data_IF_880802029748
#
_entry.id   IF_880802029748
#
_cell.length_a   1.000
_cell.length_b   1.000
_cell.length_c   1.000
_cell.angle_alpha   90.00
_cell.angle_beta   90.00
_cell.angle_gamma   90.00
#
_symmetry.space_group_name_H-M   'P 1'
#
loop_
_entity.id
_entity.type
_entity.pdbx_description
1 polymer ?
#
# COMPACT_ATOMS: atom_id res chain seq x y z
N UNK A 1 -36.59 -87.75 14.78
CA UNK A 1 -36.70 -88.88 14.69
C UNK A 1 -36.25 -88.53 13.12
N UNK A 2 -34.74 -89.24 12.88
CA UNK A 2 -33.89 -88.95 12.14
C UNK A 2 -33.22 -87.59 11.64
N UNK A 3 -32.02 -88.43 12.01
CA UNK A 3 -30.49 -87.61 11.51
C UNK A 3 -30.09 -87.69 10.01
N UNK A 4 -29.74 -87.03 9.21
CA UNK A 4 -28.91 -87.12 8.07
C UNK A 4 -27.53 -86.16 8.25
N UNK A 5 -26.58 -87.11 7.99
CA UNK A 5 -25.42 -86.41 7.73
C UNK A 5 -25.00 -86.32 6.38
N UNK A 6 -24.10 -84.79 5.99
CA UNK A 6 -23.30 -85.54 4.21
C UNK A 6 -22.30 -84.21 4.99
N UNK A 7 -21.56 -84.73 4.97
CA UNK A 7 -20.16 -84.10 3.69
C UNK A 7 -19.48 -83.27 3.47
N UNK A 8 -17.93 -82.47 4.10
CA UNK A 8 -17.50 -82.05 4.13
C UNK A 8 -16.32 -81.83 2.27
N UNK A 9 -16.49 -80.38 1.86
CA UNK A 9 -15.74 -80.76 0.41
C UNK A 9 -15.06 -79.72 0.71
N UNK A 10 -13.73 -79.26 0.70
CA UNK A 10 -12.30 -78.56 0.61
C UNK A 10 -12.56 -78.16 -0.49
N UNK A 11 -12.34 -77.00 -0.86
CA UNK A 11 -12.12 -76.51 -2.02
C UNK A 11 -11.29 -75.04 -1.96
N UNK A 12 -10.05 -75.50 -1.55
CA UNK A 12 -8.83 -74.34 -2.61
C UNK A 12 -9.20 -73.07 -3.13
N UNK A 13 -9.47 -72.14 -2.57
CA UNK A 13 -9.12 -71.15 -3.95
C UNK A 13 -8.12 -70.09 -3.37
N UNK A 14 -6.94 -70.12 -4.45
CA UNK A 14 -5.72 -69.29 -4.33
C UNK A 14 -5.99 -67.30 -4.63
N UNK A 15 -5.84 -66.86 -3.73
CA UNK A 15 -5.79 -65.60 -4.18
C UNK A 15 -4.95 -65.03 -4.01
N UNK A 16 -4.90 -63.92 -5.34
CA UNK A 16 -3.72 -63.61 -6.56
C UNK A 16 -3.69 -62.32 -5.25
N UNK A 17 -3.17 -62.20 -4.34
CA UNK A 17 -2.84 -60.68 -4.05
C UNK A 17 -2.14 -59.37 -4.86
N UNK A 18 -3.38 -58.50 -5.05
CA UNK A 18 -3.25 -57.37 -6.07
C UNK A 18 -2.51 -56.28 -5.17
N UNK A 19 -1.10 -56.16 -4.95
CA UNK A 19 -0.76 -55.25 -4.42
C UNK A 19 -1.12 -53.64 -4.85
N UNK A 20 -1.84 -52.83 -4.44
CA UNK A 20 -2.40 -51.89 -3.98
C UNK A 20 -1.01 -51.40 -3.81
N UNK A 21 -0.43 -50.26 -5.35
CA UNK A 21 0.70 -48.75 -4.88
C UNK A 21 -0.54 -47.43 -4.76
N UNK A 22 0.15 -47.58 -3.54
CA UNK A 22 -0.52 -46.23 -2.35
C UNK A 22 0.36 -45.19 -2.95
N UNK A 23 -0.17 -44.71 -4.36
CA UNK A 23 0.59 -43.10 -4.95
C UNK A 23 0.18 -42.40 -3.70
N UNK A 24 1.70 -41.72 -3.27
CA UNK A 24 1.99 -40.70 -2.30
C UNK A 24 1.59 -39.58 -3.15
N UNK A 25 0.30 -38.55 -2.93
CA UNK A 25 0.23 -37.63 -3.76
C UNK A 25 1.17 -36.89 -2.34
N UNK A 26 2.14 -35.81 -3.13
CA UNK A 26 2.86 -35.09 -2.34
C UNK A 26 2.30 -33.86 -2.52
N UNK A 27 1.57 -33.58 -1.07
CA UNK A 27 1.31 -32.64 -0.80
C UNK A 27 2.32 -31.21 -0.70
N UNK A 28 2.83 -30.91 -2.05
CA UNK A 28 3.16 -29.72 -2.12
C UNK A 28 3.84 -28.65 -0.93
N UNK A 29 4.79 -29.07 0.00
CA UNK A 29 4.81 -27.96 1.09
C UNK A 29 4.91 -27.05 0.86
N UNK A 30 3.61 -25.59 0.48
CA UNK A 30 4.14 -24.55 0.32
C UNK A 30 5.35 -23.79 0.96
N UNK A 31 5.94 -23.28 0.07
CA UNK A 31 7.63 -22.93 0.67
C UNK A 31 7.02 -21.69 1.62
N UNK A 32 7.59 -21.78 2.71
CA UNK A 32 7.61 -20.96 4.23
C UNK A 32 8.50 -19.54 4.35
N UNK A 33 9.47 -19.55 3.02
CA UNK A 33 10.23 -18.33 2.56
C UNK A 33 9.16 -17.71 2.05
N UNK A 34 9.28 -16.40 2.47
CA UNK A 34 8.56 -15.22 1.63
C UNK A 34 9.55 -15.01 0.21
N UNK A 35 8.48 -14.54 -0.55
CA UNK A 35 9.19 -14.23 -1.83
C UNK A 35 9.95 -12.88 -2.61
N UNK A 36 9.26 -12.11 -0.87
CA UNK A 36 10.43 -10.94 -0.99
C UNK A 36 9.74 -9.99 0.29
N UNK A 37 10.06 -8.89 0.41
CA UNK A 37 9.90 -8.13 1.13
C UNK A 37 9.40 -6.65 0.79
N UNK A 38 8.23 -6.09 1.17
CA UNK A 38 7.69 -4.48 0.76
C UNK A 38 7.79 -3.71 1.76
N UNK A 39 8.45 -2.87 1.61
CA UNK A 39 9.03 -1.56 2.30
C UNK A 39 7.03 -0.63 2.52
N UNK A 40 6.49 -0.86 3.38
CA UNK A 40 4.93 0.38 3.35
C UNK A 40 5.38 1.04 4.34
N UNK A 41 5.38 2.82 3.82
CA UNK A 41 5.67 3.90 4.24
C UNK A 41 4.37 4.29 4.99
N UNK A 42 4.44 5.14 6.64
CA UNK A 42 2.98 5.52 7.00
C UNK A 42 3.67 6.81 7.50
N UNK A 43 3.10 7.72 7.50
CA UNK A 43 3.45 9.33 8.46
C UNK A 43 3.53 8.88 10.13
N UNK A 44 4.51 9.86 10.80
CA UNK A 44 4.30 10.27 12.29
C UNK A 44 3.54 10.66 13.06
N UNK A 45 2.72 11.52 12.10
CA UNK A 45 2.04 12.79 11.99
C UNK A 45 0.85 12.12 13.07
N UNK A 46 -0.08 12.92 13.97
CA UNK A 46 -1.14 12.85 14.77
C UNK A 46 -2.39 13.98 14.03
N UNK A 47 -1.28 15.08 13.71
CA UNK A 47 -2.03 16.60 13.35
C UNK A 47 -1.25 17.06 12.47
N UNK A 48 -2.23 18.13 11.51
CA UNK A 48 -1.90 18.69 10.00
C UNK A 48 -2.41 19.93 10.62
N UNK A 49 -1.93 21.12 10.48
CA UNK A 49 -2.02 22.44 10.41
C UNK A 49 -3.02 22.71 9.13
N UNK A 50 -4.02 23.24 8.83
CA UNK A 50 -5.17 23.67 8.62
C UNK A 50 -4.60 25.01 7.61
N UNK A 51 -5.55 25.52 6.48
CA UNK A 51 -5.00 27.23 5.99
C UNK A 51 -5.31 28.16 6.75
N UNK A 52 -6.56 27.82 8.33
CA UNK A 52 -6.71 28.62 8.89
C UNK A 52 -5.99 28.72 10.18
N UNK A 53 -4.69 27.43 10.33
CA UNK A 53 -4.28 27.70 11.06
C UNK A 53 -4.42 26.76 12.33
N UNK A 54 -6.09 26.47 12.06
CA UNK A 54 -6.45 24.95 12.75
C UNK A 54 -5.66 23.63 13.08
N UNK A 55 -5.54 23.04 14.11
CA UNK A 55 -5.09 21.53 13.73
C UNK A 55 -6.21 20.70 13.98
N UNK A 56 -6.41 19.78 12.63
CA UNK A 56 -6.84 18.77 12.15
C UNK A 56 -6.31 17.44 12.58
N UNK A 57 -7.04 16.46 13.14
CA UNK A 57 -6.36 15.23 13.60
C UNK A 57 -6.41 13.96 12.16
N UNK A 58 -5.01 13.70 11.58
CA UNK A 58 -4.81 12.97 10.82
C UNK A 58 -4.26 11.37 10.96
N UNK A 59 -4.09 10.77 9.94
CA UNK A 59 -3.66 9.35 10.22
C UNK A 59 -3.23 8.65 8.40
N UNK A 60 -2.95 7.29 8.55
CA UNK A 60 -3.34 6.50 7.56
C UNK A 60 -4.63 6.27 7.29
N UNK A 61 -5.16 6.27 6.35
CA UNK A 61 -6.69 5.60 5.93
C UNK A 61 -6.63 3.57 5.76
N UNK A 62 -7.84 3.51 6.45
CA UNK A 62 -7.12 1.95 6.55
C UNK A 62 -7.39 1.07 5.57
N UNK A 63 -8.68 1.01 4.76
CA UNK A 63 -8.34 0.18 3.59
C UNK A 63 -7.21 0.18 2.95
N UNK A 64 -6.59 1.60 2.88
CA UNK A 64 -5.46 2.03 1.98
C UNK A 64 -4.34 1.26 2.32
N UNK A 65 -4.19 1.11 3.31
CA UNK A 65 -2.93 0.48 4.18
C UNK A 65 -2.95 -1.13 4.16
N UNK A 66 -4.36 -1.19 4.94
CA UNK A 66 -4.55 -3.05 5.10
C UNK A 66 -4.70 -3.87 4.03
N UNK A 67 -5.37 -3.26 2.95
CA UNK A 67 -6.37 -3.96 1.53
C UNK A 67 -4.85 -4.12 0.51
N UNK A 68 -4.30 -3.03 0.56
CA UNK A 68 -3.09 -4.01 -0.67
C UNK A 68 -1.92 -4.81 0.26
N UNK A 69 -1.37 -3.90 0.99
CA UNK A 69 -0.59 -5.13 2.44
C UNK A 69 -0.88 -6.34 2.83
N UNK A 70 -2.32 -6.61 3.26
CA UNK A 70 -2.52 -7.68 3.73
C UNK A 70 -2.89 -8.76 2.07
N UNK A 71 -3.13 -8.20 1.00
CA UNK A 71 -3.27 -8.87 -0.52
C UNK A 71 -1.92 -9.23 -1.02
N UNK A 72 -0.93 -8.41 -0.63
CA UNK A 72 0.56 -9.00 -0.94
C UNK A 72 1.31 -9.99 -0.13
N UNK A 73 0.54 -9.91 1.21
CA UNK A 73 0.84 -10.83 2.58
C UNK A 73 0.43 -12.44 1.82
N UNK A 74 -0.97 -12.50 1.23
CA UNK A 74 -1.42 -13.73 0.95
C UNK A 74 -1.29 -14.15 -0.39
N UNK A 75 -0.24 -13.19 -0.72
CA UNK A 75 0.64 -13.69 -2.27
C UNK A 75 1.99 -14.05 -1.76
N UNK A 76 2.51 -14.27 -0.39
CA UNK A 76 3.53 -14.67 -0.05
C UNK A 76 4.95 -13.51 0.04
N UNK A 77 4.46 -12.17 0.12
CA UNK A 77 5.54 -11.00 0.65
C UNK A 77 5.10 -10.82 2.01
N UNK A 78 6.60 -10.60 2.54
CA UNK A 78 6.81 -9.94 3.90
C UNK A 78 6.36 -8.28 3.46
N UNK A 79 5.45 -8.04 4.73
CA UNK A 79 5.47 -6.87 4.92
C UNK A 79 5.67 -6.08 6.35
N UNK A 80 7.13 -4.57 5.64
CA UNK A 80 7.51 -4.28 6.89
C UNK A 80 7.17 -2.83 6.61
N UNK A 81 6.71 -2.35 7.71
CA UNK A 81 5.86 -1.01 8.22
C UNK A 81 7.08 -0.02 8.61
N UNK A 82 7.29 1.16 7.87
CA UNK A 82 8.00 2.61 8.32
C UNK A 82 7.42 3.61 8.53
N UNK A 83 7.87 3.74 9.78
CA UNK A 83 7.10 5.40 10.01
C UNK A 83 8.68 6.51 9.92
N UNK A 84 8.59 8.14 10.15
CA UNK A 84 9.72 8.60 10.32
C UNK A 84 10.17 8.65 11.69
N UNK A 85 9.56 8.28 12.60
CA UNK A 85 9.74 8.11 14.05
C UNK A 85 9.92 6.31 14.49
N UNK A 86 9.43 5.96 13.79
CA UNK A 86 9.97 4.08 14.12
C UNK A 86 8.63 3.88 15.04
N UNK A 87 7.54 4.63 15.40
CA UNK A 87 6.34 4.17 15.84
C UNK A 87 5.68 3.93 15.60
N UNK A 88 4.48 3.11 15.67
CA UNK A 88 3.57 2.74 15.09
C UNK A 88 2.69 4.07 14.68
N UNK A 89 2.01 4.29 13.32
CA UNK A 89 1.14 5.60 12.36
C UNK A 89 -0.18 5.45 13.34
N UNK A 90 -0.80 6.31 13.45
CA UNK A 90 -1.91 6.22 13.72
C UNK A 90 -3.03 6.40 12.79
N UNK A 91 -4.25 5.43 13.01
CA UNK A 91 -5.11 5.29 11.92
C UNK A 91 -6.03 6.54 12.18
N UNK A 92 -6.23 7.30 10.87
CA UNK A 92 -7.47 7.93 10.72
C UNK A 92 -8.74 7.78 10.96
N UNK A 93 -9.55 8.14 11.67
CA UNK A 93 -10.80 7.77 12.64
C UNK A 93 -12.35 7.80 11.69
N UNK A 94 -11.74 8.77 10.56
CA UNK A 94 -12.42 8.60 9.86
C UNK A 94 -12.67 7.62 8.58
N UNK A 95 -11.39 6.89 8.52
CA UNK A 95 -11.68 6.01 7.38
C UNK A 95 -11.60 4.31 8.46
N UNK A 96 -12.32 4.20 9.90
CA UNK A 96 -12.96 3.19 10.44
C UNK A 96 -14.07 3.28 10.23
N UNK A 97 -14.45 2.48 9.26
CA UNK A 97 -15.95 2.81 8.61
C UNK A 97 -16.13 1.64 7.82
N UNK A 98 -17.21 0.38 8.46
CA UNK A 98 -17.09 -0.76 6.90
C UNK A 98 -17.31 -0.43 5.51
N UNK A 99 -18.04 0.88 5.72
CA UNK A 99 -18.85 1.48 3.75
C UNK A 99 -17.21 0.74 3.19
N UNK A 100 -15.83 1.07 3.60
CA UNK A 100 -14.60 0.92 2.78
C UNK A 100 -14.60 -0.53 2.72
N UNK A 101 -15.29 -1.47 3.59
CA UNK A 101 -15.22 -2.94 3.21
C UNK A 101 -15.79 -3.86 2.61
N UNK A 102 -16.50 -3.22 1.95
CA UNK A 102 -17.85 -3.56 1.32
C UNK A 102 -19.38 -3.87 2.52
N UNK A 103 -19.29 -2.72 3.30
CA UNK A 103 -19.95 -2.98 4.43
C UNK A 103 -19.63 -4.46 5.50
N UNK A 104 -18.96 -4.90 5.44
CA UNK A 104 -18.55 -6.13 6.32
C UNK A 104 -17.57 -5.32 7.53
N UNK A 105 -18.15 -5.34 8.65
CA UNK A 105 -18.00 -5.09 9.95
C UNK A 105 -16.35 -5.79 10.26
N UNK A 106 -16.63 -7.31 10.14
CA UNK A 106 -15.62 -8.75 10.38
C UNK A 106 -14.25 -8.48 9.21
N UNK A 107 -14.69 -8.05 8.25
CA UNK A 107 -14.01 -7.38 7.17
C UNK A 107 -12.42 -6.46 7.87
N UNK A 108 -13.81 -5.14 8.41
CA UNK A 108 -12.49 -4.24 8.75
C UNK A 108 -12.02 -4.25 10.17
N UNK A 109 -12.75 -5.59 10.79
CA UNK A 109 -11.69 -5.51 11.77
C UNK A 109 -10.34 -6.67 11.58
N UNK A 110 -10.76 -7.80 10.73
CA UNK A 110 -9.43 -8.21 10.33
C UNK A 110 -8.67 -7.05 10.26
N UNK A 111 -8.86 -6.05 8.98
CA UNK A 111 -8.29 -5.29 8.34
C UNK A 111 -6.96 -4.80 9.66
N UNK A 112 -7.82 -3.86 10.75
CA UNK A 112 -7.15 -3.87 11.95
C UNK A 112 -6.53 -4.38 12.57
N UNK A 113 -6.75 -5.52 12.82
CA UNK A 113 -5.93 -6.58 13.35
C UNK A 113 -4.51 -6.90 12.73
N UNK A 114 -4.99 -7.22 10.86
CA UNK A 114 -3.86 -7.25 10.15
C UNK A 114 -2.29 -6.33 10.63
N UNK A 115 -3.07 -4.73 10.46
CA UNK A 115 -2.28 -3.39 10.82
C UNK A 115 -1.82 -3.62 12.05
N UNK A 116 -2.02 -3.80 13.10
CA UNK A 116 -1.65 -3.73 14.71
C UNK A 116 -0.44 -5.07 14.79
N UNK A 117 -0.76 -5.88 13.84
CA UNK A 117 0.82 -6.64 13.92
C UNK A 117 1.47 -6.28 12.97
N UNK A 118 1.63 -5.65 12.08
CA UNK A 118 2.76 -5.36 11.37
C UNK A 118 4.09 -5.06 12.14
N UNK A 119 4.82 -5.21 11.85
CA UNK A 119 6.53 -5.13 12.44
C UNK A 119 6.83 -3.33 11.75
N UNK A 120 7.00 -2.63 12.86
CA UNK A 120 7.43 -1.26 12.53
C UNK A 120 8.91 -1.26 13.03
N UNK A 121 9.53 -0.26 11.67
CA UNK A 121 10.88 0.12 11.78
C UNK A 121 11.02 1.53 11.67
N UNK A 122 11.96 2.24 11.99
CA UNK A 122 12.08 3.91 11.47
C UNK A 122 12.53 3.95 10.05
N UNK A 123 11.80 5.11 9.41
CA UNK A 123 12.80 4.79 7.83
C UNK A 123 14.41 5.08 7.85
N UNK A 124 14.71 5.44 9.13
CA UNK A 124 16.56 5.94 9.35
C UNK A 124 17.24 4.14 9.14
N UNK A 125 15.98 3.45 9.90
CA UNK A 125 16.06 1.82 9.70
C UNK A 125 16.26 1.33 8.36
N UNK A 126 15.10 1.47 7.78
CA UNK A 126 14.88 1.02 6.74
C UNK A 126 16.08 1.56 5.02
N UNK A 127 16.11 2.31 5.39
CA UNK A 127 17.15 3.29 4.17
C UNK A 127 18.62 2.46 4.33
N UNK A 128 18.66 2.24 5.39
CA UNK A 128 20.48 1.26 5.77
C UNK A 128 20.06 -0.12 4.76
N UNK A 129 19.26 -0.53 4.44
CA UNK A 129 19.10 -2.30 3.82
C UNK A 129 17.89 -2.21 2.68
N UNK A 130 17.99 -0.76 1.51
CA UNK A 130 16.87 -0.75 0.42
C UNK A 130 17.19 -1.93 -0.38
N UNK A 131 18.29 -2.39 -0.39
CA UNK A 131 18.29 -3.65 -1.51
C UNK A 131 17.29 -4.87 -0.63
N UNK A 132 17.16 -5.11 0.27
CA UNK A 132 16.26 -6.00 1.23
C UNK A 132 14.44 -5.76 0.91
N UNK A 133 14.67 -4.75 0.15
CA UNK A 133 12.61 -4.46 -0.63
C UNK A 133 12.84 -4.75 -2.30
N UNK A 134 11.40 -4.94 -2.22
CA UNK A 134 11.24 -5.57 -3.49
C UNK A 134 10.47 -4.61 -4.22
N UNK A 135 9.33 -3.36 -3.23
CA UNK A 135 8.53 -2.76 -3.53
C UNK A 135 8.71 -1.83 -2.32
N UNK A 136 8.42 -0.43 -2.80
CA UNK A 136 7.75 0.82 -1.86
C UNK A 136 6.63 0.70 -1.96
N UNK A 137 5.74 1.24 -0.97
CA UNK A 137 4.36 1.56 -1.01
C UNK A 137 3.81 2.49 -0.02
N UNK A 138 3.72 3.64 -0.05
CA UNK A 138 2.80 4.40 0.38
C UNK A 138 1.17 4.57 0.44
N UNK A 139 0.91 4.35 1.54
CA UNK A 139 -0.62 4.24 1.70
C UNK A 139 -1.46 6.26 1.87
N UNK A 140 -2.66 6.50 1.96
CA UNK A 140 -2.73 8.18 1.98
C UNK A 140 -3.26 7.94 3.51
N UNK A 141 -4.27 8.68 3.63
CA UNK A 141 -4.89 9.46 4.25
C UNK A 141 -3.94 11.30 4.52
N UNK A 142 -4.68 11.85 5.20
CA UNK A 142 -4.18 13.34 4.86
C UNK A 142 -2.35 13.29 5.49
N UNK A 143 -2.07 12.71 6.47
CA UNK A 143 -0.81 12.65 7.29
C UNK A 143 0.28 12.95 6.45
N UNK A 144 0.35 12.01 5.56
CA UNK A 144 1.76 12.07 4.70
C UNK A 144 2.22 13.92 4.05
N UNK A 145 1.06 14.64 4.00
CA UNK A 145 1.14 15.98 3.38
C UNK A 145 1.87 16.91 4.53
N UNK A 146 2.08 16.68 5.54
CA UNK A 146 3.10 17.06 6.93
C UNK A 146 4.26 16.96 6.74
N UNK A 147 4.64 15.38 6.92
CA UNK A 147 6.42 14.73 7.21
C UNK A 147 6.44 14.11 6.18
N UNK A 148 6.11 13.56 5.01
CA UNK A 148 6.36 12.62 4.79
C UNK A 148 6.90 13.29 3.26
N UNK A 149 6.19 13.75 2.95
CA UNK A 149 6.39 14.59 1.02
C UNK A 149 7.59 15.27 1.35
N UNK A 150 8.38 15.62 2.87
CA UNK A 150 9.92 16.22 3.20
C UNK A 150 10.15 15.35 3.75
N UNK A 151 10.16 14.16 4.02
CA UNK A 151 11.38 13.55 4.92
C UNK A 151 12.54 12.83 4.01
N UNK A 152 14.05 13.31 4.79
CA UNK A 152 14.92 12.91 3.89
C UNK A 152 15.48 11.34 3.13
N UNK A 153 15.23 10.77 4.56
CA UNK A 153 15.08 9.01 4.69
C UNK A 153 14.13 8.66 2.96
N UNK A 154 12.55 9.03 3.18
CA UNK A 154 11.96 8.66 2.29
C UNK A 154 12.84 9.10 0.90
N UNK A 155 12.83 10.64 1.19
CA UNK A 155 13.52 10.93 -0.66
C UNK A 155 14.74 9.89 -0.92
N UNK A 156 15.62 9.64 0.63
CA UNK A 156 16.89 8.35 -0.16
C UNK A 156 15.83 7.43 -0.59
N UNK A 157 15.04 6.55 -0.15
CA UNK A 157 14.58 5.39 -0.52
C UNK A 157 13.96 5.89 -1.69
N UNK A 158 13.14 6.94 -2.19
CA UNK A 158 12.34 7.10 -3.71
C UNK A 158 13.79 7.60 -4.85
N UNK A 159 14.31 8.04 -4.18
CA UNK A 159 15.96 8.07 -5.59
C UNK A 159 16.63 6.19 -5.94
N UNK A 160 17.13 5.60 -4.74
CA UNK A 160 17.36 4.26 -4.80
C UNK A 160 16.38 3.26 -5.70
N UNK A 161 15.38 3.37 -5.63
CA UNK A 161 13.94 2.74 -6.28
C UNK A 161 13.89 3.03 -7.60
N UNK A 162 13.83 3.96 -7.60
CA UNK A 162 13.97 5.03 -8.96
C UNK A 162 15.26 4.79 -10.13
N UNK A 163 16.22 4.72 -9.44
CA UNK A 163 17.45 4.25 -10.19
C UNK A 163 17.35 2.82 -10.33
N UNK A 164 17.15 2.05 -9.61
CA UNK A 164 16.75 1.06 -9.57
C UNK A 164 15.39 0.32 -10.57
N UNK A 165 14.99 1.09 -10.48
CA UNK A 165 13.46 0.73 -11.23
C UNK A 165 12.60 -0.53 -10.76
N UNK A 166 12.68 0.18 -9.26
CA UNK A 166 12.43 -1.16 -8.20
C UNK A 166 10.66 -0.81 -8.07
N UNK A 167 9.51 -1.44 -8.16
CA UNK A 167 7.85 -0.72 -8.50
C UNK A 167 8.11 -0.17 -7.03
N UNK A 168 7.33 1.13 -7.29
CA UNK A 168 6.84 2.03 -5.96
C UNK A 168 5.51 2.50 -6.18
N UNK A 169 4.62 2.18 -5.37
CA UNK A 169 3.18 2.47 -5.06
C UNK A 169 2.57 3.26 -4.19
N UNK A 170 1.98 4.26 -4.34
CA UNK A 170 1.16 5.30 -3.81
C UNK A 170 -0.50 5.08 -4.09
N UNK A 171 -1.33 5.65 -2.95
CA UNK A 171 -2.75 5.57 -3.35
C UNK A 171 -3.22 6.96 -2.42
N UNK A 172 -4.22 7.67 -2.70
CA UNK A 172 -5.03 8.72 -2.39
C UNK A 172 -4.25 10.05 -2.32
N UNK A 173 -3.72 10.51 -1.26
CA UNK A 173 -3.19 11.09 -0.82
C UNK A 173 -1.77 11.35 -0.65
N UNK A 174 -1.18 9.43 -0.52
CA UNK A 174 -0.09 9.01 -0.65
C UNK A 174 1.02 9.38 -1.69
N UNK A 175 0.54 9.77 -2.86
CA UNK A 175 1.60 10.30 -3.67
C UNK A 175 2.67 11.61 -3.92
N UNK A 176 1.64 12.44 -2.92
CA UNK A 176 2.35 13.93 -2.08
C UNK A 176 3.39 13.08 -1.77
N UNK A 177 3.91 12.46 -0.74
CA UNK A 177 5.27 11.69 -0.60
C UNK A 177 6.37 11.70 -1.50
N UNK A 178 5.62 11.62 -2.96
CA UNK A 178 6.85 11.29 -3.97
C UNK A 178 7.66 12.75 -4.20
N UNK A 179 6.85 14.17 -3.56
CA UNK A 179 7.87 15.08 -3.31
C UNK A 179 9.26 15.30 -2.27
N UNK A 180 9.02 14.27 -1.38
CA UNK A 180 10.56 14.01 -1.08
C UNK A 180 11.80 13.53 -1.81
N UNK A 181 11.34 13.41 -2.43
CA UNK A 181 13.05 13.16 -3.76
C UNK A 181 13.06 14.50 -4.74
N UNK A 182 12.13 15.55 -4.29
CA UNK A 182 13.16 16.78 -4.14
C UNK A 182 14.08 17.44 -3.86
N UNK A 183 15.16 18.14 -4.46
CA UNK A 183 16.70 18.18 -3.77
C UNK A 183 16.18 19.21 -2.46
N UNK A 184 14.93 19.88 -2.27
CA UNK A 184 14.58 20.66 -1.49
C UNK A 184 13.61 20.72 -1.25
N UNK A 185 12.75 19.74 -0.86
CA UNK A 185 11.31 19.50 -0.63
C UNK A 185 10.88 20.01 0.48
N UNK A 186 11.59 20.99 1.21
CA UNK A 186 11.31 21.78 2.90
C UNK A 186 10.69 23.11 1.63
N UNK A 187 11.93 23.53 1.13
CA UNK A 187 11.24 25.13 0.78
C UNK A 187 10.39 24.88 -0.35
N UNK A 188 10.04 23.46 -0.94
CA UNK A 188 8.74 23.27 -1.89
C UNK A 188 7.44 23.05 -0.97
N UNK A 189 7.52 22.47 -0.57
CA UNK A 189 6.35 22.31 0.84
C UNK A 189 6.10 23.64 1.30
N UNK A 190 7.20 24.41 2.03
CA UNK A 190 7.01 25.70 2.11
C UNK A 190 5.91 26.55 0.90
N UNK A 191 6.74 26.79 0.42
CA UNK A 191 6.44 27.19 -1.07
C UNK A 191 4.76 27.78 -1.11
N UNK A 192 4.59 25.63 -1.01
CA UNK A 192 2.99 25.10 -1.38
C UNK A 192 2.12 25.82 -0.39
N UNK A 193 2.05 25.77 0.78
CA UNK A 193 1.35 26.50 2.04
C UNK A 193 1.48 28.03 2.11
N UNK A 194 2.12 28.46 1.53
CA UNK A 194 2.00 30.13 1.64
C UNK A 194 1.74 30.58 0.05
N UNK A 195 0.98 29.69 -1.03
CA UNK A 195 0.68 29.87 -2.15
C UNK A 195 1.48 30.39 -2.63
N UNK A 196 3.07 30.46 -2.90
CA UNK A 196 4.18 31.38 -3.53
C UNK A 196 4.32 29.44 -4.85
N UNK A 197 3.80 29.37 -5.87
CA UNK A 197 3.50 28.70 -6.90
C UNK A 197 4.84 28.82 -7.54
N UNK A 198 4.83 30.16 -8.21
CA UNK A 198 6.46 30.07 -9.11
C UNK A 198 7.69 30.10 -8.21
N UNK A 199 7.75 30.36 -6.73
CA UNK A 199 9.07 29.50 -5.99
C UNK A 199 8.84 28.21 -5.64
N UNK A 200 7.58 27.30 -5.29
CA UNK A 200 7.41 26.05 -5.92
C UNK A 200 7.90 25.65 -6.94
N UNK A 201 7.31 25.69 -8.22
CA UNK A 201 8.17 25.54 -9.61
C UNK A 201 9.32 25.61 -9.80
N UNK A 202 10.02 26.62 -9.44
CA UNK A 202 11.37 26.59 -9.42
C UNK A 202 12.39 25.76 -8.57
N UNK A 203 11.58 25.41 -7.45
CA UNK A 203 12.43 24.13 -6.67
C UNK A 203 11.94 22.85 -6.98
N UNK A 204 11.22 22.62 -8.04
CA UNK A 204 10.94 21.64 -8.82
C UNK A 204 11.81 21.09 -9.59
N UNK A 205 12.72 21.64 -10.30
CA UNK A 205 12.70 21.76 -11.66
C UNK A 205 13.70 20.28 -12.08
N UNK A 206 14.49 19.79 -11.16
CA UNK A 206 15.18 18.97 -10.66
C UNK A 206 14.28 17.41 -10.12
N UNK A 207 13.01 17.00 -10.11
CA UNK A 207 12.37 16.17 -9.63
C UNK A 207 12.34 15.13 -10.55
N UNK A 208 12.77 13.83 -9.93
CA UNK A 208 13.48 12.55 -10.32
C UNK A 208 11.68 12.02 -10.99
N UNK A 209 10.59 12.53 -10.98
CA UNK A 209 9.46 12.12 -11.25
C UNK A 209 8.67 12.96 -11.93
N UNK A 210 9.61 13.89 -12.60
CA UNK A 210 9.27 15.17 -13.94
C UNK A 210 8.60 14.51 -15.31
N UNK A 211 7.52 14.91 -15.24
CA UNK A 211 6.83 13.86 -17.14
C UNK A 211 6.27 12.82 -16.63
N UNK A 212 6.30 12.13 -15.31
CA UNK A 212 5.32 11.56 -15.03
C UNK A 212 3.91 11.24 -15.03
N UNK A 213 3.25 9.83 -15.36
CA UNK A 213 2.18 10.32 -15.68
C UNK A 213 1.23 9.45 -14.29
N UNK A 214 0.75 10.28 -13.35
CA UNK A 214 0.23 10.35 -11.70
C UNK A 214 -1.26 9.84 -11.75
N UNK A 215 -1.99 9.62 -10.55
CA UNK A 215 -3.19 10.05 -10.14
C UNK A 215 -3.06 10.11 -8.78
N UNK A 216 -4.07 11.05 -7.86
CA UNK A 216 -3.83 11.33 -6.75
C UNK A 216 -5.84 11.77 -6.19
N UNK A 217 -5.68 11.63 -5.21
CA UNK A 217 -6.93 12.23 -4.68
C UNK A 217 -7.12 13.61 -4.90
N UNK A 218 -8.36 13.36 -5.67
CA UNK A 218 -8.11 14.71 -6.73
C UNK A 218 -8.58 16.05 -6.30
N UNK A 219 -8.65 17.69 -6.32
CA UNK A 219 -9.03 18.47 -5.93
C UNK A 219 -10.70 18.75 -5.88
N UNK A 220 -11.42 17.55 -7.25
CA UNK A 220 -12.37 17.45 -6.95
C UNK A 220 -13.34 16.62 -5.81
N UNK A 221 -12.40 16.14 -5.77
CA UNK A 221 -12.63 14.90 -4.18
C UNK A 221 -12.17 15.09 -3.28
N UNK A 222 -11.41 16.76 -3.28
CA UNK A 222 -11.07 17.09 -1.88
C UNK A 222 -12.65 18.50 -1.41
N UNK A 223 -12.63 18.84 -2.45
CA UNK A 223 -13.76 20.15 -2.28
C UNK A 223 -14.37 19.33 -1.00
N UNK A 224 -15.37 18.30 -1.02
CA UNK A 224 -15.93 17.67 -0.55
C UNK A 224 -15.90 17.57 1.31
N UNK A 225 -14.55 17.67 1.28
CA UNK A 225 -13.82 17.13 2.20
C UNK A 225 -13.90 18.20 2.97
N UNK A 226 -13.25 19.62 2.23
CA UNK A 226 -12.76 20.59 2.49
C UNK A 226 -14.71 21.29 3.29
N UNK A 227 -15.60 21.30 2.89
CA UNK A 227 -16.28 21.75 3.25
C UNK A 227 -16.82 21.57 5.03
N UNK A 228 -16.61 20.13 5.13
CA UNK A 228 -16.56 19.88 6.65
C UNK A 228 -15.76 19.95 7.36
N UNK A 229 -14.20 19.97 6.99
CA UNK A 229 -13.23 20.09 7.64
C UNK A 229 -12.36 20.69 7.61
N UNK A 230 -12.47 22.15 6.79
CA UNK A 230 -11.80 23.28 6.55
C UNK A 230 -11.02 22.93 5.55
N UNK A 231 -10.35 24.23 5.03
CA UNK A 231 -9.36 24.54 3.71
C UNK A 231 -7.96 23.39 3.53
N UNK A 232 -7.53 22.53 3.03
CA UNK A 232 -6.07 22.55 3.45
C UNK A 232 -5.27 23.18 2.78
N UNK A 233 -3.82 23.23 3.79
CA UNK A 233 -2.57 23.92 3.22
C UNK A 233 -2.80 24.04 1.73
N UNK A 234 -2.44 23.18 1.16
CA UNK A 234 -2.84 22.91 -0.66
C UNK A 234 -3.14 21.46 -0.78
N UNK A 235 -3.82 21.28 -2.33
CA UNK A 235 -4.44 20.11 -2.44
C UNK A 235 -2.85 19.01 -3.16
N UNK A 236 -3.42 17.86 -2.42
CA UNK A 236 -2.21 17.17 -3.54
C UNK A 236 -2.18 16.84 -4.93
N UNK A 237 -2.81 16.98 -5.90
CA UNK A 237 -2.93 16.75 -7.32
C UNK A 237 -2.46 17.94 -7.69
N UNK A 238 -2.44 19.19 -7.04
CA UNK A 238 -2.09 20.66 -7.40
C UNK A 238 -0.77 20.46 -7.30
N UNK A 239 -0.09 20.21 -6.24
CA UNK A 239 1.27 19.88 -5.78
C UNK A 239 2.16 19.39 -7.02
N UNK A 240 1.31 18.02 -7.14
CA UNK A 240 1.88 17.20 -8.23
C UNK A 240 2.33 17.69 -9.18
N UNK A 241 0.85 18.72 -9.94
CA UNK A 241 1.35 18.70 -11.00
C UNK A 241 2.30 20.57 -11.18
N UNK A 242 2.50 21.15 -10.25
CA UNK A 242 3.73 22.28 -9.98
C UNK A 242 4.94 21.41 -10.18
N UNK A 243 4.68 20.40 -9.44
CA UNK A 243 6.16 19.16 -9.51
C UNK A 243 6.54 19.28 -11.28
N UNK A 244 5.64 19.05 -11.88
CA UNK A 244 5.71 18.63 -13.48
C UNK A 244 5.60 17.30 -13.39
N UNK A 245 4.55 16.65 -13.01
CA UNK A 245 3.70 15.34 -13.16
C UNK A 245 2.62 15.71 -14.07
N UNK A 246 2.24 14.90 -14.75
CA UNK A 246 1.00 14.94 -15.86
C UNK A 246 -0.40 13.55 -14.64
N UNK A 247 -1.26 14.66 -14.33
CA UNK A 247 -1.86 14.05 -13.71
C UNK A 247 -3.68 13.48 -14.29
N UNK A 248 -3.71 12.52 -14.22
CA UNK A 248 -4.82 11.73 -14.92
C UNK A 248 -5.87 10.79 -14.14
N UNK A 249 -6.67 12.34 -13.85
CA UNK A 249 -8.36 12.05 -13.27
C UNK A 249 -8.98 11.19 -13.31
N UNK A 250 -9.67 10.17 -13.05
CA UNK A 250 -10.96 9.48 -13.03
C UNK A 250 -12.58 9.99 -12.27
N UNK A 251 -13.15 8.96 -12.61
CA UNK A 251 -14.27 9.56 -12.21
C UNK A 251 -14.27 9.73 -10.64
N UNK A 252 -14.75 10.76 -9.92
CA UNK A 252 -15.12 10.91 -8.78
C UNK A 252 -15.56 9.60 -7.71
N UNK A 253 -14.61 9.34 -6.41
CA UNK A 253 -14.55 8.56 -5.63
C UNK A 253 -14.57 6.65 -6.30
N UNK A 254 -14.72 6.94 -7.60
CA UNK A 254 -14.43 5.61 -8.75
C UNK A 254 -12.71 5.21 -8.54
N UNK A 255 -12.69 3.55 -8.63
CA UNK A 255 -11.35 3.09 -8.53
C UNK A 255 -10.50 3.74 -10.02
N UNK A 256 -9.32 4.58 -9.76
CA UNK A 256 -8.57 5.03 -10.88
C UNK A 256 -7.05 4.28 -10.21
N UNK A 257 -6.56 3.82 -11.61
CA UNK A 257 -4.72 3.44 -11.56
C UNK A 257 -4.68 4.07 -12.71
N UNK A 258 -3.69 4.60 -12.22
CA UNK A 258 -2.18 4.92 -13.12
C UNK A 258 -0.72 4.17 -13.11
N UNK A 259 -0.34 3.62 -14.11
CA UNK A 259 1.18 3.18 -14.05
C UNK A 259 1.65 3.92 -15.12
N UNK A 260 2.88 4.22 -14.58
CA UNK A 260 3.98 4.76 -15.53
C UNK A 260 5.27 4.78 -15.17
N UNK A 261 6.07 3.42 -16.24
CA UNK A 261 7.08 3.31 -15.56
C UNK A 261 7.48 2.61 -14.08
N UNK A 262 8.07 2.09 -13.48
CA UNK A 262 8.50 1.68 -12.02
C UNK A 262 7.10 2.12 -11.00
N UNK A 263 6.87 3.14 -11.39
CA UNK A 263 5.39 3.97 -10.50
C UNK A 263 3.88 3.51 -10.82
N UNK A 264 3.25 3.11 -9.85
CA UNK A 264 1.85 2.98 -9.76
C UNK A 264 1.10 4.10 -8.94
N UNK A 265 -0.07 4.48 -8.93
CA UNK A 265 -0.64 5.27 -8.37
C UNK A 265 -2.22 4.71 -7.99
N UNK A 266 -2.76 4.88 -7.64
CA UNK A 266 -4.47 4.84 -7.36
C UNK A 266 -4.87 6.51 -6.69
N UNK A 267 -6.20 6.45 -7.19
CA UNK A 267 -6.75 7.79 -6.98
C UNK A 267 -7.71 8.23 -5.71
N UNK A 268 -7.90 7.41 -4.98
CA UNK A 268 -9.12 7.59 -3.96
C UNK A 268 -9.44 5.83 -3.21
N UNK A 269 -9.63 6.07 -2.38
CA UNK A 269 -10.34 4.65 -1.63
C UNK A 269 -10.27 3.58 -2.44
N UNK A 270 -11.33 3.54 -3.49
CA UNK A 270 -11.79 2.46 -4.16
C UNK A 270 -11.10 1.88 -4.79
N UNK A 271 -9.42 2.53 -4.98
CA UNK A 271 -8.32 2.13 -5.55
C UNK A 271 -7.54 0.83 -5.16
N UNK A 272 -7.97 0.67 -3.62
CA UNK A 272 -7.25 0.16 -2.88
C UNK A 272 -6.55 -2.03 -3.64
N UNK A 273 -7.72 -2.20 -4.19
CA UNK A 273 -7.87 -3.88 -4.59
C UNK A 273 -6.95 -3.31 -5.59
N UNK A 274 -7.21 -2.58 -6.97
CA UNK A 274 -6.62 -2.65 -8.28
C UNK A 274 -5.36 -2.52 -8.07
N UNK A 275 -4.87 -1.50 -7.27
CA UNK A 275 -3.44 -0.98 -6.53
C UNK A 275 -2.96 -2.31 -6.63
N UNK A 276 -3.23 -3.10 -5.22
CA UNK A 276 -2.47 -3.45 -4.80
C UNK A 276 -2.28 -4.81 -6.02
N UNK A 277 -3.44 -5.16 -7.12
CA UNK A 277 -3.40 -6.14 -7.83
C UNK A 277 -2.32 -6.33 -8.98
N UNK A 278 -2.20 -4.47 -9.31
CA UNK A 278 -1.09 -3.96 -10.12
C UNK A 278 -0.23 -4.10 -9.71
N UNK A 279 0.48 -3.57 -8.62
CA UNK A 279 1.43 -3.84 -7.91
C UNK A 279 1.96 -4.95 -7.80
N UNK A 280 0.98 -6.15 -7.38
CA UNK A 280 2.05 -7.92 -7.63
C UNK A 280 2.41 -7.95 -8.71
N UNK A 281 1.42 -7.97 -10.01
CA UNK A 281 1.71 -7.96 -11.32
C UNK A 281 3.32 -6.83 -11.68
N UNK A 282 3.54 -6.10 -11.41
CA UNK A 282 4.85 -5.77 -11.04
C UNK A 282 6.08 -6.44 -10.76
N UNK A 283 5.62 -7.16 -9.46
CA UNK A 283 6.76 -7.72 -8.65
C UNK A 283 6.62 -9.11 -9.48
N UNK A 284 5.97 -9.77 -9.98
CA UNK A 284 5.92 -10.87 -10.50
C UNK A 284 6.50 -11.07 -12.32
N UNK A 285 7.02 -10.00 -12.51
CA UNK A 285 7.92 -9.57 -13.70
C UNK A 285 9.10 -10.08 -13.87
#
# INVERSE_FOLDING_TARGET
MKMKRLALTMLCMFTLGGAASAQSQETGAISTTPKGTILVVASSQAQMEMKDKSQRDVGFYLNELAVPSKYLADHNYRIVLATPNGKKPLMDTSSNDKKFFNNDDAARAKAIQFVDQLPVISLKEAVKHLDNYQALFVPGGHAPMTDLMQDPQLGTALRDFHAKNKPTAFICHGPVAALAALPDATAYRKALVSDDFPAAQKTASDWIYKGYRMTAFSDAEEWPVEIHGGAMPFHVEQALQIAGAHMDEGNLFQSNIVRDREVVTGQNPASDMALAQTLLAMLEK
#
